data_IF_904819172460
#
_entry.id   IF_904819172460
#
_cell.length_a   1.000
_cell.length_b   1.000
_cell.length_c   1.000
_cell.angle_alpha   90.00
_cell.angle_beta   90.00
_cell.angle_gamma   90.00
#
_symmetry.space_group_name_H-M   'P 1'
#
loop_
_entity.id
_entity.type
_entity.pdbx_description
1 polymer ?
#
# COMPACT_ATOMS: atom_id res chain seq x y z
N UNK A 1 -42.38 5.31 24.77
CA UNK A 1 -41.54 4.02 23.75
C UNK A 1 -41.71 4.49 22.67
N UNK A 2 -41.68 5.78 22.02
CA UNK A 2 -41.72 5.95 20.73
C UNK A 2 -40.92 6.30 19.66
N UNK A 3 -39.60 7.65 20.46
CA UNK A 3 -39.04 8.93 20.19
C UNK A 3 -37.90 8.35 19.69
N UNK A 4 -37.19 6.73 20.03
CA UNK A 4 -35.82 6.33 19.28
C UNK A 4 -35.77 5.58 18.41
N UNK A 5 -37.05 5.12 17.66
CA UNK A 5 -37.92 4.43 16.32
C UNK A 5 -38.03 5.83 15.41
N UNK A 6 -38.15 6.66 15.62
CA UNK A 6 -38.21 8.42 15.08
C UNK A 6 -36.33 9.03 14.56
N UNK A 7 -35.96 8.32 15.48
CA UNK A 7 -34.08 8.95 15.59
C UNK A 7 -33.33 7.84 14.71
N UNK A 8 -34.00 6.58 14.34
CA UNK A 8 -33.27 5.12 13.91
C UNK A 8 -33.46 5.65 12.28
N UNK A 9 -35.26 5.75 11.94
CA UNK A 9 -35.26 5.86 10.56
C UNK A 9 -34.86 7.70 9.48
N UNK A 10 -34.12 8.06 10.44
CA UNK A 10 -33.12 9.46 9.64
C UNK A 10 -32.03 8.43 9.77
N UNK A 11 -31.49 8.09 9.78
CA UNK A 11 -29.87 7.44 9.76
C UNK A 11 -30.11 6.32 9.08
N UNK A 12 -31.04 5.71 8.11
CA UNK A 12 -30.75 4.74 7.20
C UNK A 12 -30.79 5.33 5.74
N UNK A 13 -29.19 5.03 5.52
CA UNK A 13 -28.98 5.84 4.60
C UNK A 13 -30.55 5.09 2.78
N UNK A 14 -30.43 6.30 2.47
CA UNK A 14 -31.83 6.03 1.20
C UNK A 14 -31.09 4.44 0.22
N UNK A 15 -32.17 3.30 -0.07
CA UNK A 15 -31.78 2.36 -0.49
C UNK A 15 -31.28 3.15 -1.97
N UNK A 16 -29.74 2.81 -2.58
CA UNK A 16 -30.03 3.54 -3.54
C UNK A 16 -30.04 3.04 -4.11
N UNK A 17 -30.63 3.75 -5.97
CA UNK A 17 -31.15 3.15 -6.84
C UNK A 17 -30.76 1.56 -6.83
N UNK A 18 -31.96 0.88 -6.51
CA UNK A 18 -31.44 -1.07 -6.33
C UNK A 18 -30.53 -1.57 -7.57
N UNK A 19 -30.30 -2.76 -7.16
CA UNK A 19 -29.48 -3.65 -8.75
C UNK A 19 -30.27 -3.06 -10.10
N UNK A 20 -29.29 -2.15 -10.78
CA UNK A 20 -29.71 -2.15 -11.85
C UNK A 20 -30.36 -3.03 -12.98
N UNK A 21 -31.36 -3.19 -14.01
CA UNK A 21 -31.56 -4.78 -14.72
C UNK A 21 -29.95 -5.03 -15.48
N UNK A 22 -29.13 -4.43 -15.77
CA UNK A 22 -28.05 -4.82 -16.42
C UNK A 22 -26.38 -5.41 -14.90
N UNK A 23 -26.51 -4.96 -13.88
CA UNK A 23 -25.93 -5.54 -12.78
C UNK A 23 -26.41 -6.90 -12.44
N UNK A 24 -27.52 -7.00 -12.80
CA UNK A 24 -28.32 -8.30 -12.30
C UNK A 24 -28.17 -8.90 -13.16
N UNK A 25 -28.15 -8.76 -14.79
CA UNK A 25 -27.45 -9.36 -15.44
C UNK A 25 -26.05 -9.55 -15.65
N UNK A 26 -25.47 -9.12 -14.80
CA UNK A 26 -23.39 -8.99 -15.20
C UNK A 26 -23.72 -10.53 -13.45
N UNK A 27 -24.42 -10.02 -12.73
CA UNK A 27 -24.07 -11.51 -11.98
C UNK A 27 -24.95 -12.85 -11.64
N UNK A 28 -26.06 -12.41 -13.17
CA UNK A 28 -26.32 -14.12 -13.04
C UNK A 28 -25.72 -14.56 -14.13
N UNK A 29 -24.54 -13.91 -15.09
CA UNK A 29 -23.65 -14.05 -15.94
C UNK A 29 -22.33 -14.97 -14.85
N UNK A 30 -21.71 -14.41 -14.15
CA UNK A 30 -20.85 -14.30 -13.44
C UNK A 30 -21.25 -15.37 -12.26
N UNK A 31 -22.62 -16.07 -12.10
CA UNK A 31 -22.90 -17.37 -10.79
C UNK A 31 -23.04 -18.29 -12.14
N UNK A 32 -23.82 -18.25 -12.95
CA UNK A 32 -24.09 -19.48 -14.02
C UNK A 32 -22.57 -20.08 -14.63
N UNK A 33 -21.55 -19.25 -14.65
CA UNK A 33 -20.37 -19.78 -15.74
C UNK A 33 -19.95 -20.60 -14.52
N UNK A 34 -19.90 -22.03 -15.34
CA UNK A 34 -18.94 -22.94 -14.45
C UNK A 34 -17.83 -22.66 -14.79
N UNK A 35 -17.15 -23.01 -13.20
CA UNK A 35 -15.95 -22.88 -12.58
C UNK A 35 -14.88 -24.44 -13.69
N UNK A 36 -13.95 -23.81 -14.18
CA UNK A 36 -12.90 -24.27 -14.78
C UNK A 36 -12.56 -25.69 -13.90
N UNK A 37 -12.86 -26.94 -14.60
CA UNK A 37 -12.06 -27.92 -13.45
C UNK A 37 -10.75 -28.21 -13.81
N UNK A 38 -10.26 -28.22 -12.67
CA UNK A 38 -8.26 -28.53 -12.72
C UNK A 38 -8.05 -29.18 -13.26
N UNK A 39 -7.08 -29.30 -14.37
CA UNK A 39 -6.84 -30.75 -15.38
C UNK A 39 -5.58 -31.81 -14.70
N UNK A 40 -5.53 -32.41 -14.45
CA UNK A 40 -4.91 -33.71 -13.86
C UNK A 40 -4.02 -34.47 -14.86
N UNK A 41 -2.68 -34.99 -14.68
CA UNK A 41 -1.54 -34.89 -15.40
C UNK A 41 -1.86 -36.20 -15.84
N UNK A 42 -1.06 -36.62 -17.48
CA UNK A 42 -1.19 -38.03 -18.23
C UNK A 42 0.13 -38.69 -17.49
N UNK A 43 -0.64 -40.14 -17.81
CA UNK A 43 -0.88 -41.56 -17.44
C UNK A 43 -0.40 -41.78 -18.42
N UNK A 44 0.69 -42.48 -18.89
CA UNK A 44 1.22 -43.32 -20.08
C UNK A 44 0.83 -45.26 -19.68
N UNK A 45 0.29 -46.10 -20.29
CA UNK A 45 0.47 -47.31 -21.15
C UNK A 45 -0.68 -48.35 -21.41
N UNK A 46 -0.36 -49.25 -22.25
CA UNK A 46 -0.66 -50.59 -22.62
C UNK A 46 -2.20 -50.40 -23.21
N UNK A 47 -1.85 -50.89 -24.50
CA UNK A 47 -2.15 -52.18 -25.12
C UNK A 47 -3.70 -52.61 -26.13
N UNK A 48 -4.47 -52.46 -26.68
CA UNK A 48 -5.20 -53.62 -27.33
C UNK A 48 -5.27 -53.34 -28.62
N UNK A 49 -5.00 -53.64 -29.83
CA UNK A 49 -5.86 -53.71 -31.30
C UNK A 49 -6.56 -54.92 -31.57
N UNK A 50 -7.92 -55.08 -32.54
CA UNK A 50 -9.24 -54.37 -33.05
C UNK A 50 -10.02 -54.50 -32.98
N UNK A 51 -10.97 -53.51 -33.47
CA UNK A 51 -12.14 -54.56 -34.17
C UNK A 51 -12.86 -53.27 -34.94
N UNK A 52 -12.46 -53.66 -36.49
CA UNK A 52 -13.57 -52.83 -37.68
C UNK A 52 -14.83 -52.92 -36.91
N UNK A 53 -15.32 -51.67 -37.40
CA UNK A 53 -16.42 -51.09 -38.79
C UNK A 53 -16.17 -50.27 -39.59
N UNK A 54 -16.29 -50.04 -40.74
CA UNK A 54 -16.05 -49.23 -41.77
C UNK A 54 -17.65 -48.78 -41.61
N UNK A 55 -17.41 -47.42 -42.06
CA UNK A 55 -18.62 -46.51 -42.89
C UNK A 55 -18.09 -45.26 -43.06
N UNK A 56 -17.66 -45.00 -44.96
CA UNK A 56 -17.29 -43.85 -45.55
C UNK A 56 -18.52 -43.27 -45.91
N UNK A 57 -18.79 -42.02 -45.60
CA UNK A 57 -19.49 -41.05 -46.34
C UNK A 57 -19.22 -39.79 -46.82
N UNK A 58 -18.52 -39.28 -48.08
CA UNK A 58 -17.90 -38.18 -47.98
C UNK A 58 -19.38 -37.09 -48.15
N UNK A 59 -19.34 -35.63 -48.04
CA UNK A 59 -20.13 -34.85 -48.41
C UNK A 59 -19.69 -33.36 -47.70
N UNK A 60 -19.47 -31.91 -48.77
CA UNK A 60 -19.20 -31.53 -49.23
C UNK A 60 -18.98 -30.06 -49.53
N UNK A 61 -18.03 -29.70 -50.15
CA UNK A 61 -17.58 -28.28 -50.16
C UNK A 61 -18.64 -27.25 -50.11
N UNK A 62 -18.65 -25.73 -49.51
CA UNK A 62 -19.40 -24.91 -49.54
C UNK A 62 -18.47 -23.43 -49.35
N UNK A 63 -17.89 -22.91 -50.11
CA UNK A 63 -17.37 -21.62 -50.26
C UNK A 63 -18.25 -20.54 -50.52
N UNK A 64 -18.32 -20.07 -48.81
CA UNK A 64 -18.86 -18.38 -49.55
C UNK A 64 -18.22 -17.62 -48.24
N UNK A 65 -17.19 -16.55 -48.71
CA UNK A 65 -16.70 -15.55 -48.10
C UNK A 65 -17.94 -14.62 -47.48
N UNK A 66 -17.42 -14.43 -46.06
CA UNK A 66 -17.48 -13.18 -45.47
C UNK A 66 -16.61 -12.40 -44.83
N UNK A 67 -16.00 -10.97 -45.14
CA UNK A 67 -15.12 -10.18 -44.95
C UNK A 67 -14.13 -9.85 -43.72
N UNK A 68 -12.99 -9.72 -43.94
CA UNK A 68 -11.93 -8.85 -43.48
C UNK A 68 -12.33 -8.50 -42.08
N UNK A 69 -12.24 -8.84 -40.92
CA UNK A 69 -11.20 -8.22 -39.72
C UNK A 69 -10.50 -9.26 -38.49
N UNK A 70 -9.27 -10.47 -39.37
CA UNK A 70 -8.77 -11.24 -38.05
C UNK A 70 -7.65 -11.31 -38.66
N UNK A 71 -6.68 -10.54 -39.42
CA UNK A 71 -5.44 -10.42 -39.93
C UNK A 71 -3.81 -9.60 -39.10
N UNK A 72 -4.13 -9.74 -37.99
CA UNK A 72 -3.14 -8.91 -37.55
C UNK A 72 -2.43 -9.60 -36.30
N UNK A 73 -2.65 -10.63 -35.74
CA UNK A 73 -1.77 -11.43 -35.03
C UNK A 73 -1.29 -12.65 -35.59
N UNK A 74 -0.52 -12.37 -36.49
CA UNK A 74 0.78 -13.05 -36.64
C UNK A 74 1.84 -12.66 -36.92
N UNK A 75 2.57 -11.25 -35.73
CA UNK A 75 3.70 -10.54 -35.40
C UNK A 75 4.09 -11.80 -34.15
N UNK A 76 5.45 -12.19 -34.23
CA UNK A 76 6.34 -12.52 -33.23
C UNK A 76 6.07 -11.81 -32.26
N UNK A 77 5.59 -11.07 -31.37
CA UNK A 77 6.01 -10.04 -30.12
C UNK A 77 4.40 -10.19 -29.41
N UNK A 78 4.60 -11.11 -28.61
CA UNK A 78 2.92 -11.28 -28.07
C UNK A 78 2.34 -10.18 -27.22
N UNK A 79 1.53 -9.34 -27.56
CA UNK A 79 0.61 -8.99 -26.41
C UNK A 79 -0.47 -10.09 -26.63
N UNK A 80 -0.38 -10.91 -25.67
CA UNK A 80 -1.10 -11.80 -24.74
C UNK A 80 -1.45 -11.01 -23.37
N UNK A 81 -2.55 -10.83 -23.35
CA UNK A 81 -2.48 -10.04 -21.40
C UNK A 81 -1.46 -10.48 -20.91
N UNK A 82 -1.13 -9.80 -20.80
CA UNK A 82 -0.03 -9.99 -19.48
C UNK A 82 -0.78 -10.40 -18.16
N UNK A 83 -0.06 -11.31 -17.73
CA UNK A 83 -1.27 -12.38 -16.46
C UNK A 83 -1.53 -10.88 -15.69
N UNK A 84 -2.96 -11.21 -15.40
CA UNK A 84 -3.29 -10.11 -14.59
C UNK A 84 -2.63 -10.12 -13.15
N UNK A 85 -2.09 -9.49 -12.91
CA UNK A 85 -1.00 -9.62 -11.87
C UNK A 85 -1.65 -9.27 -10.88
N UNK A 86 -2.12 -10.12 -9.74
CA UNK A 86 -3.01 -9.86 -8.45
C UNK A 86 -2.42 -8.95 -7.70
N UNK A 87 -1.39 -8.47 -7.52
CA UNK A 87 -1.12 -7.44 -6.62
C UNK A 87 -0.41 -6.39 -6.93
N UNK A 88 0.16 -5.66 -8.19
CA UNK A 88 0.42 -5.07 -9.15
C UNK A 88 -0.30 -4.59 -10.65
N UNK A 89 -1.03 -3.42 -10.65
CA UNK A 89 -0.89 -2.87 -11.91
C UNK A 89 0.27 -2.13 -12.07
N UNK A 90 0.83 -2.61 -12.83
CA UNK A 90 1.82 -2.22 -14.34
C UNK A 90 1.77 -1.87 -15.77
N UNK A 91 1.32 -0.27 -15.49
CA UNK A 91 1.12 0.35 -17.30
C UNK A 91 2.19 1.21 -17.52
N UNK A 92 2.33 1.22 -18.75
CA UNK A 92 3.51 2.07 -19.56
C UNK A 92 3.14 3.63 -19.90
N UNK A 93 2.98 4.67 -19.44
CA UNK A 93 3.10 5.83 -19.20
C UNK A 93 3.81 6.57 -20.15
N UNK A 94 3.49 6.62 -21.27
CA UNK A 94 5.35 7.28 -21.85
C UNK A 94 6.64 6.74 -21.95
N UNK A 95 7.07 7.30 -21.15
CA UNK A 95 8.27 7.09 -20.52
C UNK A 95 8.45 6.61 -19.07
N UNK A 96 7.41 6.51 -18.60
CA UNK A 96 7.32 5.66 -17.39
C UNK A 96 6.33 4.51 -17.09
N UNK A 97 6.93 3.53 -16.35
CA UNK A 97 6.04 3.01 -15.84
C UNK A 97 4.90 3.64 -14.15
N UNK A 98 3.69 2.82 -14.48
CA UNK A 98 2.43 4.09 -13.81
C UNK A 98 2.41 2.43 -12.77
N UNK A 99 2.89 2.33 -11.56
CA UNK A 99 2.47 0.91 -10.82
C UNK A 99 1.63 1.19 -9.54
N UNK A 100 0.23 1.11 -9.95
CA UNK A 100 0.00 0.72 -8.60
C UNK A 100 -0.12 -0.33 -7.67
N UNK A 101 -0.31 -0.20 -6.48
CA UNK A 101 -0.35 -1.20 -5.60
C UNK A 101 -1.85 -1.57 -5.46
N UNK A 102 -1.87 -2.95 -5.78
CA UNK A 102 -3.19 -3.06 -6.15
C UNK A 102 -4.16 -4.10 -4.37
N UNK A 103 -2.52 -5.13 -3.96
CA UNK A 103 -2.43 -5.72 -2.80
C UNK A 103 -1.84 -4.84 -1.71
N UNK A 104 -1.73 -4.51 -0.41
CA UNK A 104 -1.33 -3.55 -0.18
C UNK A 104 -0.08 -4.98 0.62
N UNK A 105 -0.55 -6.11 1.53
CA UNK A 105 -0.48 -7.06 2.01
C UNK A 105 -0.03 -8.38 1.24
N UNK A 106 0.22 -8.14 0.13
CA UNK A 106 0.79 -9.81 -0.56
C UNK A 106 1.98 -9.92 0.40
N UNK A 107 2.64 -11.10 -0.30
CA UNK A 107 3.88 -11.88 -0.54
C UNK A 107 5.28 -11.00 -1.29
N UNK A 108 5.89 -10.04 -0.46
CA UNK A 108 6.87 -9.20 -0.78
C UNK A 108 7.41 -9.88 -2.31
N UNK A 109 7.68 -11.40 -2.12
CA UNK A 109 8.20 -12.22 -3.54
C UNK A 109 7.40 -12.15 -4.74
N UNK A 110 6.59 -11.70 -4.41
CA UNK A 110 5.56 -11.28 -5.44
C UNK A 110 5.68 -10.44 -6.18
N UNK A 111 5.64 -9.16 -5.83
CA UNK A 111 5.82 -7.97 -5.77
C UNK A 111 7.27 -7.50 -7.01
N UNK A 112 8.13 -8.20 -6.04
CA UNK A 112 9.69 -7.78 -6.79
C UNK A 112 9.56 -8.76 -8.00
N UNK A 113 9.20 -10.39 -8.25
CA UNK A 113 8.87 -11.15 -9.25
C UNK A 113 8.27 -10.24 -10.54
N UNK A 114 7.42 -9.05 -10.45
CA UNK A 114 6.49 -8.94 -11.34
C UNK A 114 7.37 -7.33 -11.62
N UNK A 115 7.85 -6.83 -10.85
CA UNK A 115 8.72 -5.32 -10.68
C UNK A 115 9.99 -6.09 -11.57
N UNK A 116 10.90 -7.23 -11.66
CA UNK A 116 11.71 -7.70 -12.43
C UNK A 116 11.22 -8.46 -13.86
N UNK A 117 10.47 -8.84 -13.97
CA UNK A 117 9.65 -9.10 -14.93
C UNK A 117 9.94 -7.50 -16.03
N UNK A 118 9.51 -6.40 -15.46
CA UNK A 118 9.82 -4.91 -16.08
C UNK A 118 10.85 -4.67 -16.49
N UNK A 119 12.06 -5.49 -15.89
CA UNK A 119 13.62 -5.33 -15.72
C UNK A 119 13.89 -4.28 -14.69
N UNK A 120 12.41 -3.88 -14.07
CA UNK A 120 12.71 -2.67 -12.64
C UNK A 120 13.91 -4.13 -11.38
N UNK A 121 14.62 -3.25 -10.95
CA UNK A 121 15.62 -3.73 -9.81
C UNK A 121 15.52 -2.78 -8.68
N UNK A 122 14.02 -3.31 -8.58
CA UNK A 122 13.34 -2.20 -6.94
C UNK A 122 12.61 -3.73 -6.42
N UNK A 123 13.33 -3.41 -5.03
CA UNK A 123 12.90 -4.26 -3.67
C UNK A 123 11.53 -3.74 -2.60
N UNK A 124 10.60 -4.25 -2.55
CA UNK A 124 9.16 -4.28 -1.94
C UNK A 124 9.33 -4.72 -0.69
N UNK A 125 9.67 -3.81 0.68
CA UNK A 125 9.25 -4.18 1.97
C UNK A 125 8.08 -3.91 2.53
N UNK A 126 7.32 -4.76 3.22
CA UNK A 126 6.44 -4.59 3.96
C UNK A 126 6.92 -4.76 5.96
N UNK A 127 6.72 -3.57 6.74
CA UNK A 127 7.57 -3.25 7.87
C UNK A 127 6.28 -2.78 8.77
N UNK A 128 6.41 -2.81 10.02
CA UNK A 128 5.89 -2.67 10.99
C UNK A 128 5.33 -1.06 11.24
N UNK A 129 4.35 -0.43 11.33
CA UNK A 129 4.15 0.74 12.25
C UNK A 129 2.88 0.99 12.74
N UNK A 130 2.51 2.07 13.23
CA UNK A 130 0.82 2.91 13.80
C UNK A 130 0.01 2.21 13.12
N UNK A 131 -1.37 1.84 13.68
CA UNK A 131 -2.46 2.21 12.69
C UNK A 131 -2.75 3.88 11.80
N UNK A 132 -2.31 4.98 12.46
CA UNK A 132 -2.02 6.02 11.57
C UNK A 132 -1.31 5.66 9.96
N UNK A 133 0.42 5.23 10.19
CA UNK A 133 0.65 5.37 9.49
C UNK A 133 1.18 3.96 8.44
N UNK A 134 -0.15 3.13 8.66
CA UNK A 134 -0.26 2.04 8.10
C UNK A 134 -0.90 2.41 6.69
N UNK A 135 -0.60 1.73 5.27
CA UNK A 135 -0.54 2.12 3.94
C UNK A 135 0.22 3.56 3.71
N UNK A 136 1.28 3.72 4.10
CA UNK A 136 2.02 4.32 4.07
C UNK A 136 3.09 3.59 2.68
N UNK A 137 3.94 4.60 1.69
CA UNK A 137 4.77 4.15 0.60
C UNK A 137 5.74 5.15 0.54
N UNK A 138 7.13 4.59 1.28
CA UNK A 138 7.71 4.99 1.68
C UNK A 138 8.84 5.09 0.22
N UNK A 139 9.53 6.00 -1.21
CA UNK A 139 10.55 5.44 -1.97
C UNK A 139 11.87 5.81 -1.22
N UNK A 140 13.08 4.75 -1.37
CA UNK A 140 14.39 4.86 -1.53
C UNK A 140 15.27 4.98 -2.68
N UNK A 141 15.24 6.13 -3.57
CA UNK A 141 15.84 6.23 -4.89
C UNK A 141 16.84 5.47 -5.24
N UNK A 142 18.04 5.42 -4.60
CA UNK A 142 19.35 4.96 -4.87
C UNK A 142 20.34 4.41 -3.20
N UNK A 143 19.34 3.43 -2.98
CA UNK A 143 19.33 2.41 -1.75
C UNK A 143 21.55 2.34 -1.38
N UNK A 144 22.09 2.37 -2.96
CA UNK A 144 23.32 2.07 -2.54
C UNK A 144 23.98 3.43 -1.96
N UNK A 145 23.95 4.48 -2.65
CA UNK A 145 24.53 5.85 -2.02
C UNK A 145 23.99 6.41 -0.63
N UNK A 146 22.31 5.83 -0.26
CA UNK A 146 22.13 5.73 1.25
C UNK A 146 23.16 4.34 2.43
N UNK A 147 23.15 3.48 1.82
CA UNK A 147 24.32 2.43 2.81
C UNK A 147 25.80 2.82 2.52
N UNK A 148 26.58 3.97 1.80
CA UNK A 148 27.73 4.29 1.64
C UNK A 148 27.84 5.49 2.40
N UNK A 149 26.54 5.83 3.02
CA UNK A 149 26.81 7.02 4.35
C UNK A 149 26.48 8.50 3.32
N UNK A 150 26.18 8.29 1.90
CA UNK A 150 26.13 9.57 0.91
C UNK A 150 24.69 10.36 0.94
N UNK A 151 24.92 11.70 0.75
CA UNK A 151 23.59 12.00 0.53
C UNK A 151 22.94 11.52 -0.59
N UNK A 152 21.21 11.42 -0.51
CA UNK A 152 20.22 10.58 -1.43
C UNK A 152 19.20 11.99 -1.65
N UNK A 153 19.33 12.24 -2.71
CA UNK A 153 18.19 13.67 -2.67
C UNK A 153 16.82 13.21 -2.63
N UNK A 154 15.95 14.13 -2.19
CA UNK A 154 14.97 13.85 -1.64
C UNK A 154 14.16 13.53 -3.21
N UNK A 155 14.23 14.28 -3.86
CA UNK A 155 13.66 14.24 -5.50
C UNK A 155 14.47 13.06 -5.50
N UNK A 156 13.94 12.53 -6.27
CA UNK A 156 14.53 10.79 -6.99
C UNK A 156 13.68 10.80 -8.25
N UNK A 157 14.01 10.05 -9.53
CA UNK A 157 13.62 9.56 -10.02
C UNK A 157 11.82 8.65 -9.97
N UNK A 158 11.92 7.93 -9.06
CA UNK A 158 10.81 7.40 -8.71
C UNK A 158 10.50 8.26 -7.94
N UNK A 159 8.84 8.73 -8.41
CA UNK A 159 8.16 9.35 -7.39
C UNK A 159 6.57 8.61 -7.13
N UNK A 160 5.95 9.17 -5.87
CA UNK A 160 4.64 8.56 -5.32
C UNK A 160 3.48 8.96 -6.42
N UNK A 161 2.52 7.99 -6.68
CA UNK A 161 0.96 8.68 -7.11
C UNK A 161 -0.01 9.03 -5.61
N UNK A 162 -0.45 10.54 -5.23
CA UNK A 162 -1.19 10.74 -5.19
C UNK A 162 -2.71 9.95 -4.89
N UNK A 163 -3.90 9.61 -3.88
CA UNK A 163 -5.14 9.45 -4.20
C UNK A 163 -5.84 10.20 -4.58
N UNK A 164 -6.63 10.17 -5.50
CA UNK A 164 -7.57 11.23 -6.10
C UNK A 164 -8.56 11.96 -4.41
N UNK A 165 -8.83 13.02 -4.20
CA UNK A 165 -9.32 13.67 -2.95
C UNK A 165 -8.50 13.90 -1.76
N UNK A 166 -9.66 14.84 -0.84
CA UNK A 166 -8.43 15.39 0.32
C UNK A 166 -7.44 14.02 1.23
N UNK A 167 -6.15 14.40 1.11
CA UNK A 167 -5.70 13.48 2.07
C UNK A 167 -5.25 14.12 3.59
N UNK A 168 -6.11 13.78 4.88
CA UNK A 168 -5.63 14.06 5.90
C UNK A 168 -4.14 13.72 6.46
N UNK A 169 -3.25 13.66 5.52
CA UNK A 169 -2.09 12.79 6.42
C UNK A 169 -0.92 13.29 5.98
N UNK A 170 -0.09 14.01 6.80
CA UNK A 170 1.65 14.17 6.53
C UNK A 170 2.42 13.81 5.51
N UNK A 171 2.76 13.67 4.36
CA UNK A 171 3.53 13.16 3.55
C UNK A 171 1.96 12.40 2.53
N UNK A 172 1.35 12.71 2.16
CA UNK A 172 0.57 12.50 1.50
C UNK A 172 -0.28 11.09 1.41
N UNK A 173 -1.09 10.59 0.73
CA UNK A 173 -1.72 9.17 0.36
C UNK A 173 -1.09 8.70 -0.96
N UNK A 174 -0.39 8.29 -0.81
CA UNK A 174 0.36 7.13 -1.92
C UNK A 174 -0.35 6.20 -2.10
N UNK A 175 -0.71 6.39 -3.43
CA UNK A 175 -1.23 4.91 -3.97
C UNK A 175 -0.65 3.94 -4.89
N UNK A 176 0.06 4.61 -5.35
CA UNK A 176 1.12 3.85 -6.57
C UNK A 176 2.86 4.76 -6.32
N UNK A 177 3.40 4.50 -7.58
CA UNK A 177 4.82 4.64 -7.67
C UNK A 177 4.75 5.17 -9.65
N UNK A 178 5.67 5.98 -9.86
CA UNK A 178 5.93 6.87 -10.98
C UNK A 178 7.10 6.35 -11.22
N UNK A 179 7.58 5.50 -12.17
CA UNK A 179 9.09 4.84 -12.22
C UNK A 179 9.53 5.26 -13.64
N UNK A 180 10.42 5.83 -14.08
CA UNK A 180 11.07 5.80 -15.36
C UNK A 180 11.41 4.40 -16.45
N UNK A 181 10.93 4.22 -17.79
CA UNK A 181 11.38 3.14 -18.33
C UNK A 181 12.39 2.59 -18.31
N UNK A 182 13.61 3.78 -18.25
CA UNK A 182 15.30 3.56 -18.10
C UNK A 182 16.37 3.79 -16.64
N UNK A 183 15.10 3.30 -16.00
CA UNK A 183 15.70 3.40 -14.41
C UNK A 183 16.40 1.62 -14.11
N UNK A 184 17.72 2.29 -14.10
CA UNK A 184 18.68 1.36 -14.11
C UNK A 184 19.21 1.30 -12.67
N UNK A 185 18.67 2.08 -11.53
CA UNK A 185 19.38 2.14 -10.58
C UNK A 185 18.79 0.89 -9.30
N UNK A 186 19.44 0.63 -8.19
CA UNK A 186 18.40 0.02 -7.50
C UNK A 186 17.54 1.05 -6.84
N UNK A 187 16.20 0.75 -6.23
CA UNK A 187 15.33 1.54 -5.08
C UNK A 187 14.92 0.65 -4.38
N UNK A 188 14.74 0.95 -3.01
CA UNK A 188 13.71 0.18 -1.94
C UNK A 188 12.47 0.86 -1.84
N UNK A 189 10.93 0.17 -1.77
CA UNK A 189 10.20 1.00 -1.61
C UNK A 189 9.59 -0.31 -0.39
N UNK A 190 9.48 1.15 0.25
CA UNK A 190 8.62 0.33 2.17
C UNK A 190 7.39 0.74 2.25
N UNK A 191 7.16 -0.35 2.21
CA UNK A 191 5.13 -0.47 2.81
C UNK A 191 4.99 0.08 4.20
N UNK A 192 4.56 0.28 4.65
CA UNK A 192 3.66 0.43 6.02
C UNK A 192 2.70 -0.65 6.39
N UNK A 193 2.56 -1.46 7.19
CA UNK A 193 1.47 -2.28 7.57
C UNK A 193 1.19 -2.21 8.97
N UNK A 194 0.12 -2.10 9.94
CA UNK A 194 -0.08 -2.37 11.16
C UNK A 194 0.74 -3.22 11.72
N UNK A 195 1.44 -2.68 13.05
CA UNK A 195 2.43 -3.87 13.87
C UNK A 195 1.03 -4.81 14.32
N UNK A 196 1.47 -6.45 14.40
CA UNK A 196 1.11 -6.84 15.37
C UNK A 196 1.62 -6.77 16.70
N UNK A 197 0.76 -7.19 17.52
CA UNK A 197 1.21 -7.15 19.56
C UNK A 197 2.33 -7.42 19.37
N UNK A 198 3.27 -6.83 20.07
CA UNK A 198 5.08 -6.94 20.59
C UNK A 198 5.62 -6.55 18.92
N UNK A 199 5.08 -6.24 18.46
CA UNK A 199 6.37 -5.86 17.02
C UNK A 199 6.85 -3.96 16.84
N UNK A 200 7.66 -3.72 17.42
CA UNK A 200 8.94 -3.04 17.13
C UNK A 200 8.16 -2.28 15.76
N UNK A 201 7.91 -0.62 15.84
CA UNK A 201 8.32 0.00 14.88
C UNK A 201 9.22 0.29 14.04
N UNK A 202 9.30 0.50 12.82
CA UNK A 202 10.63 0.09 11.67
C UNK A 202 10.57 1.72 11.57
N UNK A 203 9.01 1.80 10.47
CA UNK A 203 8.63 3.35 10.20
C UNK A 203 7.96 3.82 11.62
N UNK A 204 8.45 4.58 12.50
CA UNK A 204 8.30 5.49 13.30
C UNK A 204 7.87 6.69 13.01
N UNK A 205 6.16 6.52 13.36
CA UNK A 205 5.64 7.76 12.73
C UNK A 205 5.67 8.87 14.04
N UNK A 206 5.72 9.89 13.63
CA UNK A 206 5.77 11.28 15.17
C UNK A 206 4.32 10.62 15.72
N UNK A 207 4.87 11.59 17.04
CA UNK A 207 3.58 11.03 18.15
C UNK A 207 2.39 11.87 18.25
N UNK A 208 2.71 13.04 17.38
CA UNK A 208 1.75 14.04 16.86
C UNK A 208 0.79 13.68 15.40
N UNK A 209 1.14 12.60 14.52
CA UNK A 209 0.55 12.43 13.41
C UNK A 209 -0.97 12.21 13.61
N UNK A 210 -2.23 13.14 12.55
CA UNK A 210 -3.38 11.88 12.86
C UNK A 210 -3.26 10.68 12.71
N UNK A 211 -3.89 10.01 14.06
CA UNK A 211 -4.07 8.74 14.59
C UNK A 211 -3.24 8.79 15.52
N UNK A 212 -2.11 9.18 15.83
CA UNK A 212 -1.30 9.39 17.06
C UNK A 212 -2.01 10.11 18.27
N UNK A 213 -0.90 9.16 19.73
CA UNK A 213 -1.44 9.77 21.03
C UNK A 213 -1.47 11.36 20.96
N UNK A 214 -0.42 11.96 20.38
CA UNK A 214 -0.38 13.51 20.71
C UNK A 214 -0.93 14.60 19.36
N UNK A 215 -2.11 13.82 18.48
CA UNK A 215 -2.80 14.62 17.68
C UNK A 215 -3.03 15.46 17.66
N UNK A 216 -3.09 16.85 17.49
CA UNK A 216 -3.59 18.25 17.78
C UNK A 216 -3.26 18.81 18.77
N UNK A 217 -1.79 18.25 20.08
CA UNK A 217 -2.04 17.92 21.39
C UNK A 217 -0.50 19.19 21.16
N UNK A 218 -0.54 20.35 21.85
CA UNK A 218 1.00 21.14 22.12
C UNK A 218 1.62 20.73 22.96
N UNK A 219 2.52 19.71 22.70
CA UNK A 219 3.34 19.01 23.75
C UNK A 219 4.99 19.89 23.33
N UNK A 220 5.34 20.27 22.34
CA UNK A 220 6.86 20.67 22.07
C UNK A 220 6.98 22.12 23.24
N UNK A 221 8.14 22.06 23.24
CA UNK A 221 8.63 23.26 24.26
C UNK A 221 7.96 23.30 25.56
N UNK A 222 7.16 21.89 25.90
CA UNK A 222 6.40 22.03 27.23
C UNK A 222 8.06 20.89 28.11
N UNK A 223 7.96 20.89 29.27
CA UNK A 223 8.59 20.02 30.13
C UNK A 223 8.38 18.92 30.04
N UNK A 224 9.53 17.76 30.58
CA UNK A 224 9.35 16.35 30.14
C UNK A 224 8.25 16.22 31.89
N UNK A 225 8.41 16.48 33.05
CA UNK A 225 7.31 16.61 33.74
C UNK A 225 5.50 17.01 33.64
N UNK A 226 5.53 17.77 32.28
CA UNK A 226 4.26 17.75 31.73
C UNK A 226 3.81 17.04 31.14
N UNK A 227 5.02 16.26 29.88
CA UNK A 227 4.46 15.57 28.86
C UNK A 227 4.07 14.28 29.03
N UNK A 228 5.02 13.69 29.85
CA UNK A 228 5.17 12.33 30.33
C UNK A 228 4.00 12.14 31.29
N UNK A 229 2.71 12.49 32.17
CA UNK A 229 1.36 12.33 32.10
C UNK A 229 0.57 12.32 31.18
N UNK A 230 1.30 13.68 30.00
CA UNK A 230 -0.36 13.42 28.79
C UNK A 230 -0.26 12.38 28.03
N UNK A 231 1.22 11.57 28.09
CA UNK A 231 1.40 10.61 27.50
C UNK A 231 0.67 8.90 28.03
N UNK A 232 1.08 9.08 29.56
CA UNK A 232 0.49 7.72 30.02
C UNK A 232 -1.25 8.04 29.95
N UNK A 233 -1.60 8.86 30.35
CA UNK A 233 -3.13 8.88 30.13
C UNK A 233 -3.73 8.55 28.99
N UNK A 234 -2.65 8.58 27.71
CA UNK A 234 -3.19 7.70 26.73
C UNK A 234 -2.97 6.28 26.71
N UNK A 235 -2.20 5.93 27.43
CA UNK A 235 -1.61 4.43 27.20
C UNK A 235 -0.55 3.96 26.73
N UNK A 236 0.41 5.36 26.78
CA UNK A 236 1.94 5.38 25.91
C UNK A 236 2.77 5.61 27.35
N UNK A 237 4.12 4.47 26.74
CA UNK A 237 5.19 4.59 28.18
C UNK A 237 6.27 5.42 27.26
N UNK A 238 6.57 6.33 27.88
CA UNK A 238 7.86 7.41 27.28
C UNK A 238 8.92 6.63 27.55
N UNK A 239 10.04 6.43 26.52
CA UNK A 239 11.46 6.25 26.75
C UNK A 239 12.03 7.76 26.33
N UNK A 240 12.84 8.35 27.65
CA UNK A 240 13.22 9.49 27.49
C UNK A 240 14.68 9.69 26.76
N UNK A 241 15.13 10.26 25.83
CA UNK A 241 16.15 10.38 24.89
C UNK A 241 16.67 11.99 24.85
N UNK A 242 18.12 12.18 24.97
CA UNK A 242 18.68 13.38 24.51
C UNK A 242 19.88 12.74 23.70
N UNK A 243 20.45 14.35 22.65
CA UNK A 243 21.68 14.43 22.20
C UNK A 243 22.79 15.02 23.40
N UNK A 244 22.53 15.81 24.32
CA UNK A 244 23.31 16.20 25.08
C UNK A 244 23.79 15.15 26.73
N UNK A 245 22.91 14.54 26.64
CA UNK A 245 23.20 13.63 27.69
C UNK A 245 22.58 12.14 27.37
N UNK A 246 23.65 11.31 26.49
CA UNK A 246 23.47 10.39 26.46
C UNK A 246 23.53 9.20 27.95
N UNK A 247 22.66 8.37 27.89
CA UNK A 247 22.68 7.28 29.08
C UNK A 247 22.15 7.95 30.11
N UNK A 248 22.01 9.36 30.78
CA UNK A 248 21.04 9.86 31.74
C UNK A 248 19.55 9.36 31.49
N UNK A 249 19.03 9.84 32.29
CA UNK A 249 17.58 9.63 32.33
C UNK A 249 17.10 11.27 32.52
N UNK A 250 16.51 11.62 31.52
CA UNK A 250 16.73 13.59 31.34
C UNK A 250 15.44 13.45 32.56
N UNK A 251 16.03 14.87 33.19
CA UNK A 251 15.28 15.82 34.50
C UNK A 251 14.21 16.25 34.13
N UNK A 252 12.99 16.43 35.01
CA UNK A 252 11.60 16.43 34.57
C UNK A 252 11.21 17.62 34.42
N UNK A 253 12.52 19.30 34.30
CA UNK A 253 12.22 20.27 34.06
C UNK A 253 12.75 20.77 32.68
N UNK A 254 13.49 19.45 32.13
CA UNK A 254 14.13 19.42 30.84
C UNK A 254 12.84 19.77 29.71
N UNK A 255 13.18 20.52 28.46
CA UNK A 255 11.87 20.22 27.27
C UNK A 255 11.88 19.48 26.71
N UNK A 256 10.69 19.02 26.21
CA UNK A 256 10.64 18.06 25.14
C UNK A 256 10.56 18.64 23.80
N UNK A 257 11.70 18.14 23.19
CA UNK A 257 11.73 18.99 21.42
C UNK A 257 10.69 18.52 20.38
N UNK A 258 10.51 16.47 19.87
CA UNK A 258 10.17 16.25 19.28
C UNK A 258 9.57 14.60 19.99
N UNK A 259 9.14 13.86 19.61
CA UNK A 259 8.67 12.24 20.02
C UNK A 259 8.33 11.31 18.78
N UNK A 260 8.71 10.26 19.07
CA UNK A 260 7.96 9.39 17.75
C UNK A 260 7.50 8.42 18.39
N UNK A 261 6.60 7.14 17.66
CA UNK A 261 6.19 6.17 18.36
C UNK A 261 6.73 5.27 18.16
N UNK A 262 7.55 3.81 19.03
CA UNK A 262 8.27 3.17 18.58
C UNK A 262 7.47 1.55 18.77
N UNK A 263 6.33 1.80 19.47
CA UNK A 263 5.63 0.17 19.33
C UNK A 263 4.19 1.15 19.45
N UNK A 264 3.54 -0.14 19.79
CA UNK A 264 2.17 0.00 20.41
C UNK A 264 1.99 0.38 21.61
N UNK A 265 1.53 1.53 22.21
CA UNK A 265 2.16 2.35 23.45
C UNK A 265 3.18 2.24 23.75
N UNK A 266 4.15 2.57 23.35
CA UNK A 266 5.67 3.12 23.22
C UNK A 266 5.83 4.29 22.38
N UNK A 267 6.61 5.25 23.00
CA UNK A 267 7.06 6.67 22.66
C UNK A 267 8.65 6.68 22.96
N UNK A 268 9.56 6.97 21.77
CA UNK A 268 11.05 7.45 21.93
C UNK A 268 10.67 9.14 22.11
N UNK A 269 11.29 9.92 23.60
CA UNK A 269 10.44 11.15 23.08
C UNK A 269 12.32 12.32 23.71
N UNK A 270 12.38 12.99 22.42
CA UNK A 270 13.60 13.81 22.09
C UNK A 270 13.89 14.82 23.43
N UNK A 271 14.47 15.22 24.05
CA UNK A 271 14.79 16.33 24.98
C UNK A 271 16.03 17.00 24.98
N UNK A 272 16.05 18.18 25.65
CA UNK A 272 17.01 18.98 25.66
C UNK A 272 16.42 20.28 27.04
N UNK A 273 17.62 20.93 27.73
CA UNK A 273 18.44 21.26 29.16
C UNK A 273 17.27 22.89 28.71
N UNK A 274 17.67 23.26 26.85
CA UNK A 274 16.65 24.78 26.33
C UNK A 274 15.51 24.06 25.42
N UNK A 275 14.67 25.06 25.25
CA UNK A 275 13.80 25.19 24.06
C UNK A 275 14.04 24.46 22.90
N UNK A 276 13.39 23.45 22.33
CA UNK A 276 13.80 23.87 20.44
C UNK A 276 13.39 25.47 20.12
N UNK A 277 14.59 25.22 19.35
CA UNK A 277 14.73 27.06 18.21
C UNK A 277 13.96 27.00 17.17
N UNK A 278 13.11 25.94 16.84
CA UNK A 278 12.35 26.06 15.73
C UNK A 278 11.22 24.80 15.94
N UNK A 279 10.55 25.22 16.72
CA UNK A 279 8.86 23.81 16.66
C UNK A 279 8.32 23.69 15.23
N UNK A 280 7.95 22.38 15.51
CA UNK A 280 6.91 22.54 14.27
C UNK A 280 5.86 22.84 14.51
N UNK A 281 5.00 23.95 13.05
CA UNK A 281 3.69 24.54 13.44
C UNK A 281 2.34 23.42 13.74
N UNK A 282 1.91 23.29 15.10
CA UNK A 282 0.70 22.36 15.23
C UNK A 282 -0.34 23.18 14.01
N UNK A 283 -0.26 24.28 14.07
CA UNK A 283 -1.68 24.84 13.59
C UNK A 283 -1.77 24.19 12.08
N UNK A 284 -0.37 23.94 11.01
CA UNK A 284 -0.77 23.61 9.63
C UNK A 284 -1.66 22.22 9.34
N UNK A 285 -1.62 21.40 10.82
CA UNK A 285 -1.91 20.21 10.44
C UNK A 285 -2.81 19.81 11.62
N UNK A 286 -4.18 20.40 11.78
CA UNK A 286 -5.16 20.52 12.94
C UNK A 286 -6.24 21.57 12.80
N UNK A 287 -6.70 21.77 12.02
CA UNK A 287 -7.95 22.38 11.64
C UNK A 287 -8.89 22.45 12.92
N UNK A 288 -9.09 24.07 13.14
CA UNK A 288 -9.95 24.22 14.26
C UNK A 288 -10.95 23.30 14.93
N UNK A 289 -11.04 22.89 15.85
CA UNK A 289 -11.95 22.33 16.29
C UNK A 289 -11.99 20.64 16.57
N UNK A 290 -10.66 20.23 16.08
CA UNK A 290 -10.15 18.65 16.20
C UNK A 290 -10.20 18.21 17.52
#
# INVERSE_FOLDING_TARGET
MHDVDRLVAGIAPDPGPGMTPGAMELFEEITTAPAAAPGRPAGLLRSGIPRRRRWAVLSAIGVATAAAVLASWSLPGGLGPAPASATLDIERDGDHYVITVKDLFAEPELYERELKARGLDITLKLVPTSPGGARGIYVFNDVDRLRAGEPVPADGPITTIEAPGPCERLGGCPTGLKVPVDYAKKAEVTLGREARPGEAYVIRPIIDMPGEPLHCVEYVNKTVAEVVPMLRERGVEPELTSFTASGRVPPGHWYVHDGVMSAAGEAIVLTGPEPAPNPRPVGEFCPKGS
#
